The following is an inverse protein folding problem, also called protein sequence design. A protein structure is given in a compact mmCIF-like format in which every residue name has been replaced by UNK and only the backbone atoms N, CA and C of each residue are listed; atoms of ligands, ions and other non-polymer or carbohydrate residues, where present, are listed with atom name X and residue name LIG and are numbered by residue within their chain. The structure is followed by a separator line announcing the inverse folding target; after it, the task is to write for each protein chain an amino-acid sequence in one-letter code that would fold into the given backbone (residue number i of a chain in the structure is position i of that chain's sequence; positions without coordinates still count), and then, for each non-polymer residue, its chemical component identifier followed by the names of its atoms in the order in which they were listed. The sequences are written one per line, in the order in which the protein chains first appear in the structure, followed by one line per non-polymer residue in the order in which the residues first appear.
data_IF_078290007622
#
_entry.id   IF_078290007622
#
_cell.length_a   1.000
_cell.length_b   1.000
_cell.length_c   1.000
_cell.angle_alpha   90.00
_cell.angle_beta   90.00
_cell.angle_gamma   90.00
#
_symmetry.space_group_name_H-M   'P 1'
#
loop_
_entity.id
_entity.type
_entity.pdbx_description
1 polymer ?
#
# COMPACT_ATOMS: atom_id res chain seq x y z
N UNK A 1 21.68 -42.59 7.75
CA UNK A 1 20.51 -42.04 8.81
C UNK A 1 20.63 -42.87 10.10
N UNK A 2 21.37 -41.73 10.77
CA UNK A 2 21.72 -41.69 12.31
C UNK A 2 20.43 -41.87 13.00
N UNK A 3 20.58 -42.98 13.45
CA UNK A 3 19.12 -43.81 14.57
C UNK A 3 19.35 -42.65 15.75
N UNK A 4 19.33 -41.09 16.18
CA UNK A 4 19.14 -40.53 16.85
C UNK A 4 17.56 -40.21 16.74
N UNK A 5 16.61 -40.05 17.86
CA UNK A 5 15.40 -39.87 18.05
C UNK A 5 15.08 -38.84 17.80
N UNK A 6 15.92 -37.57 18.64
CA UNK A 6 15.93 -36.15 19.27
C UNK A 6 16.49 -35.15 17.97
N UNK A 7 17.23 -35.79 16.41
CA UNK A 7 17.94 -35.40 16.10
C UNK A 7 16.85 -34.44 14.50
N UNK A 8 16.59 -33.22 14.85
CA UNK A 8 16.02 -32.48 13.90
C UNK A 8 16.81 -31.86 12.91
N UNK A 9 16.08 -31.75 11.37
CA UNK A 9 17.03 -31.69 10.01
C UNK A 9 15.95 -30.11 9.74
N UNK A 10 16.86 -28.96 9.52
CA UNK A 10 16.42 -27.73 9.06
C UNK A 10 17.10 -27.30 7.65
N UNK A 11 16.77 -27.26 6.59
CA UNK A 11 17.08 -27.10 5.06
C UNK A 11 16.54 -25.96 4.87
N UNK A 12 17.80 -24.85 4.13
CA UNK A 12 17.21 -23.16 3.75
C UNK A 12 17.70 -23.50 2.27
N UNK A 13 16.53 -23.31 1.22
CA UNK A 13 17.09 -23.49 -0.15
C UNK A 13 16.74 -21.91 -0.79
N UNK A 14 17.76 -21.37 -1.22
CA UNK A 14 17.72 -19.64 -1.75
C UNK A 14 17.43 -19.78 -3.70
N UNK A 15 17.49 -20.84 -3.75
CA UNK A 15 17.56 -22.01 -5.61
C UNK A 15 16.77 -22.84 -5.76
N UNK A 16 15.06 -22.44 -6.68
CA UNK A 16 14.58 -23.20 -7.26
C UNK A 16 14.88 -24.56 -7.50
N UNK A 17 16.30 -24.13 -8.60
CA UNK A 17 17.06 -25.58 -8.92
C UNK A 17 17.33 -26.91 -8.18
N UNK A 18 17.81 -26.71 -6.80
CA UNK A 18 17.88 -27.67 -6.15
C UNK A 18 16.41 -28.38 -5.44
N UNK A 19 15.22 -28.11 -5.87
CA UNK A 19 13.63 -28.73 -5.44
C UNK A 19 13.66 -29.86 -5.89
N UNK A 20 14.38 -30.54 -7.13
CA UNK A 20 14.24 -31.71 -7.99
C UNK A 20 15.23 -32.57 -6.76
N UNK A 21 16.35 -32.02 -6.36
CA UNK A 21 17.18 -33.38 -5.64
C UNK A 21 16.91 -33.32 -4.22
N UNK A 22 15.78 -32.37 -3.92
CA UNK A 22 14.94 -32.41 -1.92
C UNK A 22 13.82 -33.34 -2.73
N UNK A 23 13.44 -33.34 -4.07
CA UNK A 23 12.50 -33.71 -4.02
C UNK A 23 12.60 -35.42 -4.11
N UNK A 24 13.36 -35.69 -4.76
CA UNK A 24 13.62 -37.44 -4.45
C UNK A 24 14.33 -38.02 -3.32
N UNK A 25 14.77 -37.07 -2.51
CA UNK A 25 15.81 -37.27 -0.96
C UNK A 25 14.22 -37.32 -0.18
N UNK A 26 13.50 -36.71 -0.35
CA UNK A 26 12.41 -36.24 0.66
C UNK A 26 11.37 -36.57 0.76
N UNK A 27 10.78 -37.38 -0.98
CA UNK A 27 9.70 -37.99 -1.30
C UNK A 27 8.59 -36.62 -1.49
N UNK A 28 9.19 -35.55 -2.17
CA UNK A 28 8.41 -34.86 -2.30
C UNK A 28 6.48 -35.13 -3.12
N UNK A 29 5.36 -34.45 -2.78
CA UNK A 29 4.63 -34.57 -3.98
C UNK A 29 4.80 -33.87 -5.38
N UNK A 30 4.64 -34.53 -6.62
CA UNK A 30 5.60 -33.86 -7.77
C UNK A 30 4.49 -32.36 -7.80
N UNK A 31 3.33 -32.07 -7.07
CA UNK A 31 2.41 -30.95 -7.74
C UNK A 31 2.86 -30.41 -6.41
N UNK A 32 3.54 -30.43 -5.03
CA UNK A 32 4.13 -29.62 -4.68
C UNK A 32 5.22 -28.70 -4.88
N UNK A 33 5.87 -29.61 -5.42
CA UNK A 33 7.28 -29.38 -6.69
C UNK A 33 6.82 -28.52 -7.54
N UNK A 34 5.98 -28.34 -8.37
CA UNK A 34 5.51 -27.69 -9.62
C UNK A 34 4.71 -26.57 -9.28
N UNK A 35 4.09 -26.27 -7.87
CA UNK A 35 4.08 -24.84 -7.54
C UNK A 35 4.98 -24.10 -6.88
N UNK A 36 6.22 -24.85 -6.63
CA UNK A 36 7.48 -23.77 -6.49
C UNK A 36 7.98 -23.43 -7.79
N UNK A 37 8.35 -24.12 -8.73
CA UNK A 37 8.85 -24.28 -10.01
C UNK A 37 7.96 -23.21 -10.83
N UNK A 38 7.09 -23.08 -10.90
CA UNK A 38 5.37 -22.26 -11.38
C UNK A 38 5.36 -20.89 -10.96
N UNK A 39 5.67 -20.43 -9.40
CA UNK A 39 5.63 -19.30 -8.73
C UNK A 39 4.14 -18.79 -8.81
N UNK A 40 4.34 -17.82 -8.03
CA UNK A 40 2.82 -17.12 -7.84
C UNK A 40 1.87 -17.95 -7.71
N UNK A 41 1.71 -18.79 -6.91
CA UNK A 41 0.46 -19.44 -6.35
C UNK A 41 -0.06 -18.81 -5.23
N UNK A 42 -1.41 -18.70 -5.38
CA UNK A 42 -1.97 -17.87 -3.82
C UNK A 42 -1.88 -18.79 -2.01
N UNK A 43 -1.47 -18.37 -1.62
CA UNK A 43 -1.17 -18.73 -0.28
C UNK A 43 -1.99 -19.87 0.13
N UNK A 44 -1.54 -21.16 0.11
CA UNK A 44 -2.23 -22.22 0.87
C UNK A 44 -1.92 -22.79 1.45
N UNK A 45 -2.46 -23.64 2.64
CA UNK A 45 -1.65 -25.05 3.74
C UNK A 45 -2.67 -26.05 3.28
N UNK A 46 -1.71 -27.29 2.66
CA UNK A 46 -2.37 -28.54 2.28
C UNK A 46 -1.28 -29.41 3.29
N UNK A 47 -2.12 -30.65 3.48
CA UNK A 47 -1.59 -32.08 4.02
C UNK A 47 -1.61 -32.69 3.18
N UNK A 48 0.03 -33.42 3.24
CA UNK A 48 0.05 -34.80 2.28
C UNK A 48 0.51 -35.68 3.22
N UNK A 49 0.40 -36.97 2.59
CA UNK A 49 0.66 -37.99 3.34
C UNK A 49 1.83 -38.20 4.64
N UNK A 50 2.53 -37.58 4.58
CA UNK A 50 4.20 -37.39 5.88
C UNK A 50 4.46 -35.74 6.20
N UNK A 51 3.87 -34.76 5.40
CA UNK A 51 4.17 -33.39 5.88
C UNK A 51 3.05 -32.26 5.21
N UNK A 52 3.30 -31.25 6.18
CA UNK A 52 2.17 -30.01 5.39
C UNK A 52 2.96 -28.95 4.49
N UNK A 53 2.59 -28.93 3.69
CA UNK A 53 3.14 -28.03 2.64
C UNK A 53 1.94 -26.53 3.08
N UNK A 54 2.53 -25.86 2.43
CA UNK A 54 2.64 -23.95 3.45
C UNK A 54 2.82 -23.14 1.99
N UNK A 55 2.46 -22.79 1.38
CA UNK A 55 2.55 -21.43 0.83
C UNK A 55 2.08 -20.20 1.69
N UNK A 56 2.64 -19.21 2.06
CA UNK A 56 2.71 -17.70 2.24
C UNK A 56 3.37 -17.10 0.99
N UNK A 57 2.60 -15.84 0.89
CA UNK A 57 2.84 -14.57 -0.26
C UNK A 57 3.43 -13.96 0.89
N UNK A 58 4.70 -12.98 0.81
CA UNK A 58 5.42 -12.11 1.35
C UNK A 58 5.46 -10.81 0.51
N UNK A 59 5.90 -9.92 1.45
CA UNK A 59 5.67 -8.83 0.34
C UNK A 59 6.87 -7.83 0.69
N UNK A 60 7.30 -7.29 -0.01
CA UNK A 60 9.04 -6.43 0.12
C UNK A 60 8.83 -5.03 -0.84
N UNK A 61 9.48 -4.04 -0.35
CA UNK A 61 9.86 -2.91 -1.82
C UNK A 61 11.31 -3.06 -1.79
N UNK A 62 10.63 -3.36 -3.40
CA UNK A 62 12.48 -2.97 -4.01
C UNK A 62 12.55 -1.12 -4.41
N UNK A 63 13.88 -0.94 -3.30
CA UNK A 63 14.10 0.42 -3.80
C UNK A 63 15.12 0.02 -4.91
N UNK A 64 14.63 0.38 -6.55
CA UNK A 64 15.39 0.23 -7.59
C UNK A 64 16.40 1.75 -7.24
N UNK A 65 17.38 1.66 -7.47
CA UNK A 65 18.73 2.41 -6.80
C UNK A 65 18.07 3.58 -8.18
N UNK A 66 18.42 4.80 -7.61
CA UNK A 66 17.99 5.71 -8.47
C UNK A 66 18.71 5.83 -9.61
N UNK A 67 18.03 5.40 -10.81
CA UNK A 67 18.84 5.84 -11.96
C UNK A 67 19.22 7.00 -12.34
N UNK A 68 20.28 7.22 -11.88
CA UNK A 68 21.16 8.77 -12.45
C UNK A 68 21.10 9.37 -13.55
N UNK A 69 19.43 9.63 -13.78
CA UNK A 69 19.20 10.45 -15.21
C UNK A 69 19.88 11.42 -15.12
N UNK A 70 20.19 11.41 -16.43
CA UNK A 70 21.80 11.93 -17.04
C UNK A 70 20.89 13.54 -17.17
N UNK A 71 22.22 14.95 -17.04
CA UNK A 71 21.83 15.79 -16.45
C UNK A 71 21.22 16.06 -18.12
N UNK A 72 20.03 17.07 -18.11
CA UNK A 72 19.81 17.31 -19.12
C UNK A 72 18.37 17.84 -19.61
N UNK A 73 17.41 17.60 -18.85
CA UNK A 73 15.94 18.01 -18.75
C UNK A 73 15.52 18.20 -17.24
N UNK A 74 14.79 19.29 -17.12
CA UNK A 74 14.20 19.85 -16.38
C UNK A 74 12.79 18.92 -16.37
N UNK A 75 12.46 17.81 -15.94
CA UNK A 75 11.42 17.34 -15.63
C UNK A 75 11.31 17.18 -14.23
N UNK A 76 10.00 17.47 -14.02
CA UNK A 76 9.10 17.67 -11.83
C UNK A 76 10.19 16.64 -11.60
N UNK A 77 10.98 16.65 -10.81
CA UNK A 77 11.62 15.98 -9.91
C UNK A 77 11.01 14.98 -9.10
N UNK A 78 9.74 15.62 -8.81
CA UNK A 78 8.84 14.58 -7.50
C UNK A 78 8.09 13.60 -8.04
N UNK A 79 7.62 13.91 -9.48
CA UNK A 79 6.93 12.66 -10.13
C UNK A 79 7.69 11.10 -10.08
N UNK A 80 9.03 11.14 -10.08
CA UNK A 80 9.68 9.78 -10.40
C UNK A 80 9.81 8.67 -9.55
N UNK A 81 9.70 9.79 -7.92
CA UNK A 81 9.84 8.88 -6.55
C UNK A 81 8.74 7.71 -6.69
N UNK A 82 7.69 8.29 -6.93
CA UNK A 82 6.37 7.06 -6.93
C UNK A 82 5.99 6.32 -7.79
N UNK A 83 6.62 6.75 -8.88
CA UNK A 83 6.58 5.34 -10.25
C UNK A 83 7.56 4.64 -10.06
N UNK A 84 8.80 4.47 -8.92
CA UNK A 84 9.88 3.94 -9.40
C UNK A 84 10.13 2.28 -8.17
N UNK A 85 9.02 2.85 -7.54
CA UNK A 85 9.02 1.26 -5.70
C UNK A 85 7.99 0.24 -6.28
N UNK A 86 7.83 -0.54 -7.07
CA UNK A 86 7.22 -1.83 -7.23
C UNK A 86 7.26 -2.99 -6.01
N UNK A 87 6.30 -2.92 -5.53
CA UNK A 87 5.80 -4.15 -4.45
C UNK A 87 6.28 -5.69 -5.36
N UNK A 88 7.42 -6.60 -4.59
CA UNK A 88 7.60 -7.54 -5.22
C UNK A 88 7.16 -8.65 -3.84
N UNK A 89 7.31 -9.74 -5.00
CA UNK A 89 6.10 -10.75 -4.22
C UNK A 89 7.28 -11.33 -3.55
N UNK A 90 7.49 -12.09 -2.07
CA UNK A 90 8.52 -12.84 -1.54
C UNK A 90 7.74 -14.10 -0.85
N UNK A 91 7.38 -14.85 -1.75
CA UNK A 91 7.11 -16.04 -1.42
C UNK A 91 7.66 -17.19 -0.26
N UNK A 92 7.36 -17.65 0.63
CA UNK A 92 7.45 -18.58 1.50
C UNK A 92 7.07 -19.55 1.15
N UNK A 93 8.18 -20.60 0.67
CA UNK A 93 7.51 -22.47 0.57
C UNK A 93 7.76 -22.88 1.83
N UNK A 94 6.85 -23.71 2.48
CA UNK A 94 7.50 -25.02 3.24
C UNK A 94 7.21 -26.41 3.43
N UNK A 95 7.70 -26.87 3.89
CA UNK A 95 7.47 -28.51 4.52
C UNK A 95 7.76 -28.82 5.25
N UNK A 96 6.58 -28.96 6.31
CA UNK A 96 6.85 -29.49 7.53
C UNK A 96 6.66 -30.68 8.19
N UNK A 97 7.59 -31.77 8.47
CA UNK A 97 7.41 -33.29 9.08
C UNK A 97 8.19 -32.63 10.55
N UNK A 98 7.42 -34.15 11.35
CA UNK A 98 7.81 -34.07 12.85
C UNK A 98 9.42 -33.91 12.95
N UNK A 99 10.44 -34.77 12.34
CA UNK A 99 12.01 -34.52 11.91
C UNK A 99 11.90 -33.89 11.42
N UNK A 100 11.94 -33.22 10.33
CA UNK A 100 13.07 -31.89 9.07
C UNK A 100 11.91 -30.81 8.93
N UNK A 101 12.30 -29.78 8.76
CA UNK A 101 11.29 -29.05 7.32
C UNK A 101 12.19 -28.24 6.76
N UNK A 102 11.30 -27.99 5.32
CA UNK A 102 12.16 -27.11 4.30
C UNK A 102 11.61 -25.99 4.02
N UNK A 103 12.52 -25.01 4.06
CA UNK A 103 12.02 -23.53 3.96
C UNK A 103 12.46 -23.22 2.46
N UNK A 104 12.24 -22.57 1.72
CA UNK A 104 12.47 -21.96 0.33
C UNK A 104 12.27 -20.56 0.32
N UNK A 105 12.89 -19.77 0.43
CA UNK A 105 12.53 -18.50 -0.17
C UNK A 105 13.50 -17.44 -0.88
N UNK A 106 13.11 -17.29 -2.13
CA UNK A 106 14.33 -16.71 -3.24
C UNK A 106 14.48 -15.04 -3.04
N UNK A 107 13.88 -14.63 -2.09
CA UNK A 107 14.40 -13.04 -2.32
C UNK A 107 14.81 -12.60 -0.91
N UNK A 108 14.50 -13.19 0.12
CA UNK A 108 15.23 -12.45 1.46
C UNK A 108 16.26 -13.22 1.99
N UNK A 109 17.29 -12.75 1.28
CA UNK A 109 18.93 -13.63 1.86
C UNK A 109 18.97 -13.37 3.67
N UNK A 110 18.03 -12.60 4.55
CA UNK A 110 18.54 -12.87 5.82
C UNK A 110 17.37 -13.45 6.46
N UNK A 111 16.63 -13.71 5.41
CA UNK A 111 15.58 -14.65 6.26
C UNK A 111 15.99 -15.90 7.17
N UNK A 112 17.18 -16.63 6.62
CA UNK A 112 17.34 -17.71 7.60
C UNK A 112 18.45 -17.10 8.41
N UNK A 113 19.12 -16.24 8.86
CA UNK A 113 20.05 -15.40 9.51
C UNK A 113 19.00 -15.07 10.46
N UNK A 114 17.71 -14.33 10.19
CA UNK A 114 16.17 -13.63 11.21
C UNK A 114 16.20 -14.91 12.21
N UNK A 115 15.91 -15.64 11.18
CA UNK A 115 14.81 -17.16 12.35
C UNK A 115 16.24 -18.02 13.26
N UNK A 116 17.43 -18.24 12.15
CA UNK A 116 18.39 -18.87 13.36
C UNK A 116 18.91 -17.94 14.22
N UNK A 117 18.84 -16.79 14.55
CA UNK A 117 18.96 -15.87 15.29
C UNK A 117 17.85 -15.82 16.68
N UNK A 118 16.16 -15.55 16.26
CA UNK A 118 15.18 -16.22 16.37
C UNK A 118 15.03 -17.16 17.72
N UNK A 119 15.52 -18.30 16.88
CA UNK A 119 16.03 -19.68 17.82
C UNK A 119 16.89 -19.42 18.55
N UNK A 120 18.15 -19.13 18.74
CA UNK A 120 19.13 -18.85 19.15
C UNK A 120 18.63 -18.07 20.70
N UNK A 121 17.83 -16.74 20.37
CA UNK A 121 17.27 -16.38 21.82
C UNK A 121 16.04 -17.02 22.95
N UNK A 122 15.06 -17.55 21.79
CA UNK A 122 14.22 -18.45 22.34
C UNK A 122 14.91 -19.47 23.38
N UNK A 123 16.10 -20.44 22.51
CA UNK A 123 16.42 -21.30 23.89
C UNK A 123 17.89 -20.75 24.74
N UNK A 124 17.87 -19.45 24.79
CA UNK A 124 18.89 -19.06 25.42
C UNK A 124 18.19 -18.19 26.59
N UNK A 125 17.00 -17.98 26.43
CA UNK A 125 15.70 -17.09 27.07
C UNK A 125 14.90 -17.59 27.44
N UNK A 126 14.14 -18.52 28.01
CA UNK A 126 12.55 -19.10 27.75
C UNK A 126 11.65 -18.54 28.20
N UNK A 127 12.13 -17.30 28.28
CA UNK A 127 10.84 -16.15 29.52
C UNK A 127 10.51 -15.12 28.69
N UNK A 128 11.35 -14.79 27.57
CA UNK A 128 11.05 -13.34 27.08
C UNK A 128 10.81 -13.80 25.65
N UNK A 129 10.48 -14.98 25.07
CA UNK A 129 10.12 -14.90 23.64
C UNK A 129 8.74 -14.93 22.93
N UNK A 130 8.25 -14.58 23.63
CA UNK A 130 6.75 -14.05 23.75
C UNK A 130 5.98 -12.73 23.11
N UNK A 131 7.21 -11.64 23.15
CA UNK A 131 6.96 -10.35 22.67
C UNK A 131 7.40 -9.81 21.06
N UNK A 132 6.30 -9.57 20.45
CA UNK A 132 6.66 -9.24 19.15
C UNK A 132 7.89 -7.63 19.16
N UNK A 133 9.29 -7.68 18.37
CA UNK A 133 9.95 -6.42 18.35
C UNK A 133 9.21 -5.01 18.09
N UNK A 134 8.17 -5.04 17.65
CA UNK A 134 7.21 -3.57 17.76
C UNK A 134 6.97 -2.96 19.13
N UNK A 135 6.86 -3.97 20.24
CA UNK A 135 6.29 -4.06 21.72
C UNK A 135 7.47 -3.35 22.37
N UNK A 136 8.60 -4.28 21.92
CA UNK A 136 10.11 -4.34 23.06
C UNK A 136 10.63 -3.01 23.34
N UNK A 137 9.95 -1.99 22.43
CA UNK A 137 10.38 -0.74 22.56
C UNK A 137 9.58 0.25 23.39
N UNK A 138 8.00 -0.11 23.47
CA UNK A 138 7.38 0.53 24.47
C UNK A 138 7.06 0.23 25.86
N UNK A 139 7.44 -1.18 26.31
CA UNK A 139 7.27 -1.89 27.44
C UNK A 139 9.06 -1.26 28.66
N UNK A 140 9.76 -0.95 28.01
CA UNK A 140 10.85 -0.59 29.01
C UNK A 140 10.11 0.78 29.94
N UNK A 141 9.31 0.94 30.08
CA UNK A 141 8.69 2.57 30.99
C UNK A 141 7.59 2.30 32.01
N UNK A 142 7.20 0.79 32.06
CA UNK A 142 5.96 0.14 32.85
C UNK A 142 6.46 -0.62 33.65
N UNK A 143 7.18 -1.53 34.66
CA UNK A 143 7.85 -2.36 35.38
C UNK A 143 6.81 -2.06 36.37
N UNK A 144 5.32 -2.42 37.00
CA UNK A 144 5.14 -3.51 38.26
C UNK A 144 4.06 -3.89 38.05
N UNK A 145 3.77 -5.11 37.43
CA UNK A 145 2.95 -6.44 38.41
C UNK A 145 2.74 -7.42 37.77
N UNK A 146 3.53 -8.32 38.33
CA UNK A 146 3.54 -9.66 37.73
C UNK A 146 2.41 -10.74 37.92
N UNK A 147 2.41 -10.36 36.38
CA UNK A 147 1.46 -11.94 36.19
C UNK A 147 2.29 -13.64 35.47
N UNK A 148 1.56 -13.98 36.34
CA UNK A 148 2.07 -15.73 36.33
C UNK A 148 2.22 -16.01 34.74
N UNK A 149 3.80 -16.14 34.57
CA UNK A 149 4.13 -16.62 33.44
C UNK A 149 3.44 -18.02 32.74
N UNK A 150 3.10 -18.24 31.40
CA UNK A 150 2.66 -19.52 30.83
C UNK A 150 4.16 -20.28 31.26
N UNK A 151 4.31 -21.41 31.53
CA UNK A 151 5.22 -22.67 31.09
C UNK A 151 5.74 -22.81 29.91
N UNK A 152 6.17 -22.22 29.16
CA UNK A 152 6.68 -23.15 28.28
C UNK A 152 6.68 -24.36 28.12
N UNK A 153 5.51 -24.77 27.14
CA UNK A 153 5.43 -26.70 27.30
C UNK A 153 6.51 -27.24 26.66
N UNK A 154 7.55 -28.19 27.49
CA UNK A 154 8.55 -28.57 26.19
C UNK A 154 7.91 -29.43 25.27
N UNK A 155 6.98 -29.72 24.62
CA UNK A 155 6.06 -30.57 23.84
C UNK A 155 6.48 -29.86 22.29
N UNK A 156 7.21 -28.66 22.23
CA UNK A 156 6.94 -28.44 20.53
C UNK A 156 8.10 -28.73 20.17
N UNK A 157 8.31 -28.97 18.90
CA UNK A 157 9.49 -30.22 18.04
C UNK A 157 10.10 -28.67 17.63
N UNK A 158 10.94 -28.68 17.43
CA UNK A 158 12.50 -27.68 16.76
C UNK A 158 11.40 -27.35 15.62
N UNK A 159 11.50 -28.21 14.65
CA UNK A 159 10.89 -28.41 13.45
C UNK A 159 9.38 -27.25 13.54
N UNK A 160 8.41 -27.26 14.25
CA UNK A 160 7.34 -26.49 14.53
C UNK A 160 7.60 -25.30 14.39
N UNK A 161 8.86 -25.04 15.88
CA UNK A 161 9.00 -23.76 16.27
C UNK A 161 9.98 -22.57 15.34
N UNK A 162 10.52 -23.47 14.29
CA UNK A 162 11.31 -22.77 12.87
C UNK A 162 9.80 -22.39 11.97
N UNK A 163 8.68 -23.41 12.14
CA UNK A 163 7.62 -23.19 11.28
C UNK A 163 7.17 -22.05 11.53
N UNK A 164 6.56 -21.95 13.08
CA UNK A 164 6.24 -20.59 13.57
C UNK A 164 7.06 -19.49 13.62
N UNK A 165 8.12 -19.40 13.56
CA UNK A 165 9.32 -18.27 13.44
C UNK A 165 9.07 -17.62 11.78
N UNK A 166 9.09 -18.92 11.27
CA UNK A 166 8.96 -18.47 9.37
C UNK A 166 7.78 -17.77 9.42
N UNK A 167 6.70 -18.50 9.54
CA UNK A 167 5.24 -17.78 9.51
C UNK A 167 5.51 -16.44 9.99
N UNK A 168 5.88 -16.26 11.33
CA UNK A 168 5.91 -14.49 11.47
C UNK A 168 6.80 -13.56 11.50
N UNK A 169 7.71 -14.38 10.61
CA UNK A 169 9.10 -13.22 9.53
C UNK A 169 8.17 -12.89 8.42
N UNK A 170 7.50 -14.07 7.89
CA UNK A 170 6.81 -13.06 6.17
C UNK A 170 5.64 -12.15 6.56
N UNK A 171 4.81 -12.71 7.29
CA UNK A 171 3.73 -11.83 8.24
C UNK A 171 4.35 -10.43 8.22
N UNK A 172 5.21 -10.46 9.25
CA UNK A 172 6.00 -9.33 9.46
C UNK A 172 6.75 -8.60 8.44
N UNK A 173 6.66 -8.69 7.20
CA UNK A 173 7.36 -8.26 6.41
C UNK A 173 6.16 -7.15 5.39
N UNK A 174 4.82 -7.17 6.01
CA UNK A 174 3.77 -6.31 5.75
C UNK A 174 4.15 -5.47 6.38
N UNK A 175 4.27 -5.36 7.28
CA UNK A 175 4.01 -3.86 8.61
C UNK A 175 5.24 -2.28 7.47
N UNK A 176 6.27 -3.11 7.14
CA UNK A 176 7.27 -1.68 6.83
C UNK A 176 6.74 -1.25 5.41
N UNK A 177 5.32 -1.91 5.02
CA UNK A 177 5.31 -1.96 3.21
C UNK A 177 3.72 -1.49 3.71
N UNK A 178 2.97 -1.52 4.32
CA UNK A 178 2.11 -0.61 5.29
C UNK A 178 2.30 0.36 5.65
N UNK A 179 3.01 0.89 6.23
CA UNK A 179 3.62 2.03 7.01
C UNK A 179 4.05 3.02 5.54
N UNK A 180 5.21 2.31 4.86
CA UNK A 180 5.50 3.22 3.35
C UNK A 180 4.25 4.02 2.60
N UNK A 181 3.32 2.75 2.27
CA UNK A 181 1.62 2.85 1.14
C UNK A 181 1.00 4.29 2.61
N UNK A 182 0.99 3.93 3.51
CA UNK A 182 0.15 4.70 4.39
C UNK A 182 1.17 6.54 4.19
N UNK A 183 2.63 6.59 4.67
CA UNK A 183 3.04 7.58 4.80
C UNK A 183 3.14 8.71 3.03
N UNK A 184 3.10 7.57 1.74
CA UNK A 184 2.83 7.77 0.76
C UNK A 184 1.29 8.34 0.47
N UNK A 185 0.19 8.19 1.02
CA UNK A 185 -0.85 8.11 0.83
C UNK A 185 -1.17 9.45 2.07
N UNK A 186 -1.20 9.95 2.62
CA UNK A 186 -0.85 10.92 3.72
C UNK A 186 -0.06 12.04 2.71
N UNK A 187 1.10 12.18 2.30
CA UNK A 187 1.18 13.02 1.32
C UNK A 187 1.06 13.77 0.27
N UNK A 188 0.02 12.67 -0.23
CA UNK A 188 -1.16 12.75 -1.40
C UNK A 188 -2.07 13.76 -0.83
N UNK A 189 -2.87 13.12 0.38
CA UNK A 189 -3.68 13.87 1.26
C UNK A 189 -3.90 15.35 1.65
N UNK A 190 -2.48 15.47 1.67
CA UNK A 190 -1.83 16.96 2.16
C UNK A 190 -1.72 17.56 0.53
N UNK A 191 -1.02 17.51 -0.42
CA UNK A 191 -1.04 18.09 -1.62
C UNK A 191 -2.54 18.14 -2.83
N UNK A 192 -3.57 17.23 -2.31
CA UNK A 192 -5.12 17.47 -2.83
C UNK A 192 -5.92 18.46 -1.99
N UNK A 193 -5.72 18.89 -0.40
CA UNK A 193 -6.23 19.33 0.22
C UNK A 193 -5.36 20.78 0.07
N UNK A 194 -4.10 21.07 -0.41
CA UNK A 194 -3.83 22.33 -0.24
C UNK A 194 -3.34 22.97 -1.43
N UNK A 195 -2.96 22.34 -2.47
CA UNK A 195 -2.88 22.40 -4.10
C UNK A 195 -3.97 22.47 -5.01
N UNK A 196 -3.79 23.23 -6.44
CA UNK A 196 -4.82 23.20 -7.36
C UNK A 196 -4.72 21.64 -7.93
N UNK A 197 -5.88 20.77 -8.24
CA UNK A 197 -5.43 19.48 -8.66
C UNK A 197 -4.76 19.26 -9.81
N UNK A 198 -3.64 18.08 -10.14
CA UNK A 198 -3.08 18.26 -11.30
C UNK A 198 -3.20 16.87 -11.71
N UNK A 199 -2.62 16.57 -12.81
CA UNK A 199 -2.90 15.03 -13.50
C UNK A 199 -1.60 14.31 -12.75
N UNK A 200 -0.71 14.75 -12.39
CA UNK A 200 0.41 13.21 -11.49
C UNK A 200 -0.33 13.23 -10.53
N UNK A 201 -0.28 14.38 -9.55
CA UNK A 201 -1.31 13.61 -8.28
C UNK A 201 -2.35 12.42 -8.82
N UNK A 202 -3.28 12.57 -9.86
CA UNK A 202 -4.23 11.34 -10.07
C UNK A 202 -3.87 10.25 -10.30
N UNK A 203 -2.52 10.30 -11.03
CA UNK A 203 -1.40 8.95 -11.35
C UNK A 203 -0.78 8.63 -10.37
N UNK A 204 -0.52 9.69 -9.29
CA UNK A 204 -0.13 8.84 -7.67
C UNK A 204 -1.28 8.49 -7.25
N UNK A 205 -1.92 8.47 -7.08
CA UNK A 205 -4.20 7.99 -6.54
C UNK A 205 -3.83 6.64 -6.66
N UNK A 206 -3.75 6.87 -8.40
CA UNK A 206 -3.78 5.01 -9.28
C UNK A 206 -2.97 4.18 -9.12
N UNK A 207 -1.74 4.71 -8.95
CA UNK A 207 -0.63 4.05 -8.30
C UNK A 207 -0.66 3.48 -6.70
N UNK A 208 -0.52 4.31 -6.11
CA UNK A 208 -1.14 3.77 -4.89
C UNK A 208 -2.19 2.52 -4.50
N UNK A 209 -3.49 2.75 -5.17
CA UNK A 209 -4.76 1.83 -5.12
C UNK A 209 -4.26 0.94 -5.61
N UNK A 210 -3.50 0.79 -6.89
CA UNK A 210 -3.11 -0.65 -7.52
C UNK A 210 -1.97 -1.48 -6.18
N UNK A 211 -0.85 -0.72 -5.48
CA UNK A 211 -0.25 -1.61 -4.46
C UNK A 211 -1.05 -1.86 -3.54
N UNK A 212 -2.39 -1.41 -2.95
CA UNK A 212 -3.08 -1.26 -2.36
C UNK A 212 -3.91 -2.28 -1.98
N UNK A 213 -4.37 -2.79 -3.66
CA UNK A 213 -5.22 -3.83 -4.28
C UNK A 213 -4.40 -4.96 -4.10
N UNK A 214 -3.47 -5.24 -4.50
CA UNK A 214 -2.46 -6.03 -4.42
C UNK A 214 -1.88 -6.63 -2.98
N UNK A 215 -2.02 -5.67 -1.75
CA UNK A 215 -2.16 -5.87 -0.43
C UNK A 215 -3.23 -7.04 -0.15
N UNK A 216 -4.06 -6.23 -0.35
CA UNK A 216 -5.78 -6.66 -0.15
C UNK A 216 -5.91 -8.33 -0.64
N UNK A 217 -5.49 -8.55 -1.95
CA UNK A 217 -5.55 -9.82 -2.37
C UNK A 217 -4.56 -11.35 -1.84
N UNK A 218 -3.52 -10.92 -1.55
CA UNK A 218 -2.31 -11.57 -0.65
C UNK A 218 -2.71 -11.78 0.64
N UNK A 219 -3.47 -11.05 1.68
CA UNK A 219 -3.43 -10.84 2.58
C UNK A 219 -4.84 -11.61 3.07
N UNK A 220 -5.56 -11.69 1.57
CA UNK A 220 -7.19 -12.44 1.84
C UNK A 220 -6.69 -13.64 2.00
N UNK A 221 -5.79 -14.45 0.65
CA UNK A 221 -5.29 -15.32 0.37
C UNK A 221 -5.00 -15.80 1.94
N UNK A 222 -3.65 -15.50 2.39
CA UNK A 222 -3.42 -15.79 3.94
C UNK A 222 -4.41 -15.98 5.27
N UNK A 223 -5.34 -15.08 4.79
CA UNK A 223 -6.41 -15.51 5.92
C UNK A 223 -7.51 -16.75 5.66
N UNK A 224 -7.67 -17.32 4.16
CA UNK A 224 -8.19 -17.67 3.98
C UNK A 224 -7.52 -19.37 3.96
N UNK A 225 -6.28 -19.24 3.99
CA UNK A 225 -5.05 -20.51 4.22
C UNK A 225 -5.32 -20.68 5.95
N UNK A 226 -5.08 -19.46 6.54
CA UNK A 226 -5.22 -20.07 8.43
C UNK A 226 -6.24 -20.28 8.98
N UNK A 227 -7.81 -20.07 8.02
CA UNK A 227 -8.71 -20.17 8.26
C UNK A 227 -9.67 -21.52 7.79
N UNK A 228 -8.87 -21.73 7.30
CA UNK A 228 -9.23 -23.41 6.54
C UNK A 228 -8.03 -24.19 7.49
N UNK A 229 -7.12 -24.55 8.12
CA UNK A 229 -6.49 -24.63 9.11
C UNK A 229 -6.70 -24.41 10.46
N UNK A 230 -7.23 -23.68 10.90
CA UNK A 230 -8.29 -23.09 12.28
C UNK A 230 -9.54 -24.18 12.50
N UNK A 231 -10.17 -23.77 11.11
CA UNK A 231 -11.29 -24.60 11.16
C UNK A 231 -11.82 -26.38 10.92
N UNK A 232 -9.91 -26.94 10.78
CA UNK A 232 -10.23 -28.19 10.53
C UNK A 232 -10.67 -28.63 9.16
N UNK A 233 -10.92 -27.14 8.21
CA UNK A 233 -10.69 -28.19 6.68
C UNK A 233 -9.68 -28.58 6.25
N UNK A 234 -8.24 -28.11 6.40
CA UNK A 234 -7.37 -28.89 6.80
C UNK A 234 -7.06 -29.51 7.76
N UNK A 235 -6.73 -30.84 7.51
CA UNK A 235 -6.58 -31.76 9.10
C UNK A 235 -4.76 -31.62 9.02
N UNK A 236 -4.96 -30.90 10.00
CA UNK A 236 -3.43 -30.40 10.03
C UNK A 236 -2.90 -31.21 11.26
N UNK A 237 -1.63 -31.82 10.97
CA UNK A 237 -0.95 -32.77 11.61
C UNK A 237 -0.36 -32.19 12.67
N UNK A 238 -0.32 -30.32 13.03
CA UNK A 238 0.35 -29.61 13.54
C UNK A 238 0.36 -30.07 15.63
N UNK A 239 0.79 -29.96 16.22
CA UNK A 239 0.50 -29.79 17.31
C UNK A 239 -0.34 -28.71 17.89
N UNK A 240 -0.88 -28.85 19.24
CA UNK A 240 -2.17 -28.11 19.67
C UNK A 240 -1.19 -26.32 19.93
N UNK A 241 -0.01 -26.35 20.76
CA UNK A 241 0.91 -25.15 20.81
C UNK A 241 1.02 -24.63 19.65
N UNK A 242 1.17 -25.21 18.26
CA UNK A 242 1.31 -24.75 17.02
C UNK A 242 0.32 -24.13 16.66
N UNK A 243 -1.13 -24.80 16.58
CA UNK A 243 -2.24 -24.36 16.41
C UNK A 243 -2.86 -23.00 17.05
N UNK A 244 -2.29 -22.85 18.13
CA UNK A 244 -2.57 -21.65 18.84
C UNK A 244 -1.80 -20.48 18.75
N UNK A 245 -0.21 -21.07 17.89
CA UNK A 245 0.51 -19.45 17.54
C UNK A 245 -0.18 -19.16 15.82
N UNK A 246 -0.42 -20.25 15.40
CA UNK A 246 -1.47 -20.15 14.15
C UNK A 246 -2.70 -19.16 13.79
N UNK A 247 -3.17 -19.36 14.93
CA UNK A 247 -4.37 -18.50 15.29
C UNK A 247 -3.80 -16.97 15.38
N UNK A 248 -2.93 -17.02 16.78
CA UNK A 248 -2.45 -15.45 17.15
C UNK A 248 -1.67 -15.02 15.92
N UNK A 249 -1.00 -15.83 14.68
CA UNK A 249 -0.68 -15.05 13.69
C UNK A 249 -2.07 -14.77 12.53
N UNK A 250 -2.76 -15.59 12.60
CA UNK A 250 -3.82 -14.92 11.80
C UNK A 250 -4.77 -13.93 12.51
N UNK A 251 -4.45 -13.66 13.80
CA UNK A 251 -5.26 -12.36 14.08
C UNK A 251 -4.87 -11.16 13.60
N UNK A 252 -3.12 -11.31 13.56
CA UNK A 252 -2.03 -10.43 12.94
C UNK A 252 -2.36 -10.15 11.70
N UNK A 253 -2.76 -11.08 10.95
CA UNK A 253 -2.85 -10.94 9.69
C UNK A 253 -4.52 -10.45 9.46
N UNK A 254 -5.24 -10.37 10.20
CA UNK A 254 -6.76 -9.78 10.10
C UNK A 254 -6.62 -8.29 10.50
N UNK A 255 -5.57 -8.19 11.64
CA UNK A 255 -5.42 -6.61 12.02
C UNK A 255 -4.67 -5.84 10.68
N UNK A 256 -3.84 -6.32 10.34
CA UNK A 256 -3.06 -6.43 8.58
C UNK A 256 -4.37 -5.68 7.41
N UNK A 257 -4.95 -7.09 7.03
CA UNK A 257 -6.10 -6.64 6.58
C UNK A 257 -7.06 -5.75 6.37
N UNK A 258 -7.18 -5.55 7.89
CA UNK A 258 -7.79 -4.25 8.14
C UNK A 258 -7.88 -2.28 7.72
N UNK A 259 -6.33 -2.84 8.21
CA UNK A 259 -5.56 -1.71 8.11
C UNK A 259 -5.18 -1.08 6.47
N UNK A 260 -5.28 -2.22 5.19
CA UNK A 260 -5.27 -2.12 4.06
C UNK A 260 -6.10 -2.07 3.79
N UNK A 261 -7.63 -2.03 4.24
CA UNK A 261 -8.96 -1.97 3.97
C UNK A 261 -9.51 -0.33 4.73
N UNK A 262 -8.80 -0.05 5.33
CA UNK A 262 -8.90 0.97 5.59
C UNK A 262 -8.00 2.26 4.97
N UNK A 263 -6.95 2.13 3.83
CA UNK A 263 -6.28 2.32 3.36
C UNK A 263 -7.45 2.43 1.79
N UNK A 264 -7.47 1.69 1.31
CA UNK A 264 -8.51 1.67 0.18
C UNK A 264 -9.54 2.43 0.68
N UNK A 265 -10.28 2.78 1.18
CA UNK A 265 -11.23 3.75 2.03
C UNK A 265 -10.84 4.69 1.70
N UNK A 266 -9.73 5.34 2.32
CA UNK A 266 -9.09 6.87 2.39
C UNK A 266 -8.43 7.24 0.75
N UNK A 267 -7.97 6.30 0.05
CA UNK A 267 -8.26 6.21 -1.59
C UNK A 267 -9.00 6.65 -2.30
N UNK A 268 -10.42 6.40 -1.77
CA UNK A 268 -11.57 6.57 -2.28
C UNK A 268 -11.92 7.97 -2.51
N UNK A 269 -12.07 8.39 -0.93
CA UNK A 269 -12.58 9.46 -0.79
C UNK A 269 -11.74 10.32 -1.22
N UNK A 270 -9.99 10.73 -1.49
CA UNK A 270 -9.33 10.95 -1.91
C UNK A 270 -10.10 11.31 -3.11
N UNK A 271 -10.07 10.25 -4.07
CA UNK A 271 -10.24 10.23 -5.00
C UNK A 271 -11.40 11.38 -5.48
N UNK A 272 -12.67 11.04 -4.82
CA UNK A 272 -13.61 11.90 -4.56
C UNK A 272 -13.45 13.99 -4.10
N UNK A 273 -12.43 14.00 -2.93
CA UNK A 273 -11.83 14.87 -2.70
C UNK A 273 -11.10 15.92 -4.27
N UNK A 274 -10.29 14.99 -5.02
CA UNK A 274 -9.63 15.41 -6.23
C UNK A 274 -11.13 16.18 -6.74
N UNK A 275 -11.96 14.97 -7.62
CA UNK A 275 -12.84 15.05 -8.36
C UNK A 275 -13.64 16.70 -8.17
N UNK A 276 -14.08 16.72 -6.76
CA UNK A 276 -14.28 18.00 -6.31
C UNK A 276 -13.76 19.06 -6.04
N UNK A 277 -12.56 19.13 -5.85
CA UNK A 277 -11.55 19.93 -6.38
C UNK A 277 -11.39 20.55 -7.73
N UNK A 278 -11.30 19.63 -8.63
CA UNK A 278 -11.21 20.17 -9.93
C UNK A 278 -12.30 20.56 -10.49
N UNK A 279 -13.61 20.49 -9.96
CA UNK A 279 -14.74 20.84 -10.08
C UNK A 279 -15.00 22.24 -9.54
N UNK A 280 -14.65 22.60 -8.67
CA UNK A 280 -14.38 23.58 -7.44
C UNK A 280 -13.64 24.97 -8.65
N UNK A 281 -12.59 24.07 -9.34
CA UNK A 281 -11.68 24.92 -10.09
C UNK A 281 -12.72 25.23 -11.16
N UNK A 282 -13.17 24.72 -12.12
CA UNK A 282 -13.80 24.93 -13.35
C UNK A 282 -14.86 26.10 -12.96
N UNK A 283 -15.45 25.66 -12.13
CA UNK A 283 -16.17 26.89 -11.78
C UNK A 283 -15.47 27.98 -11.72
N UNK A 284 -14.60 28.21 -10.90
CA UNK A 284 -14.06 29.82 -11.09
C UNK A 284 -13.50 29.70 -11.92
N UNK A 285 -13.33 29.29 -12.54
CA UNK A 285 -12.12 29.93 -13.96
C UNK A 285 -13.77 30.12 -15.12
N UNK A 286 -14.91 29.60 -14.77
CA UNK A 286 -15.96 29.88 -15.78
C UNK A 286 -16.60 31.06 -15.59
N UNK A 287 -16.51 31.09 -14.03
CA UNK A 287 -17.15 32.40 -13.02
C UNK A 287 -16.23 33.74 -13.78
N UNK A 288 -14.85 33.52 -13.53
CA UNK A 288 -14.04 34.54 -14.01
C UNK A 288 -14.21 34.83 -15.38
N UNK A 289 -14.61 34.00 -16.63
CA UNK A 289 -14.96 33.93 -17.96
C UNK A 289 -15.86 34.94 -17.91
N UNK A 290 -17.26 34.02 -17.25
CA UNK A 290 -18.59 35.15 -17.38
C UNK A 290 -18.43 36.47 -17.08
N UNK A 291 -17.56 36.81 -16.03
CA UNK A 291 -17.59 38.20 -15.52
C UNK A 291 -16.88 39.21 -16.65
N UNK A 292 -15.70 38.74 -16.97
CA UNK A 292 -15.18 39.49 -18.42
C UNK A 292 -15.79 39.81 -19.29
N UNK A 293 -16.50 38.27 -19.93
CA UNK A 293 -17.53 38.37 -20.77
C UNK A 293 -19.14 39.49 -21.00
N UNK A 294 -19.41 39.54 -19.57
CA UNK A 294 -20.56 40.10 -18.98
C UNK A 294 -20.07 41.65 -19.31
N UNK A 295 -18.83 41.96 -18.47
CA UNK A 295 -18.54 43.08 -18.67
C UNK A 295 -18.35 43.74 -20.10
N UNK A 296 -17.93 43.26 -20.94
CA UNK A 296 -17.14 43.44 -22.47
C UNK A 296 -18.29 43.75 -23.24
N UNK A 297 -19.70 42.43 -23.14
CA UNK A 297 -20.55 42.47 -24.49
C UNK A 297 -21.20 43.61 -24.48
N UNK A 298 -21.98 44.74 -23.41
CA UNK A 298 -22.72 46.06 -23.31
C UNK A 298 -21.59 46.87 -23.72
N UNK A 299 -20.05 46.91 -23.51
CA UNK A 299 -19.70 47.63 -24.03
C UNK A 299 -19.10 47.44 -25.26
N UNK A 300 -18.64 46.36 -26.07
CA UNK A 300 -18.75 45.96 -27.60
C UNK A 300 -20.25 46.35 -28.20
N UNK A 301 -21.29 46.57 -27.65
CA UNK A 301 -22.46 46.63 -28.68
C UNK A 301 -22.70 48.32 -28.56
N UNK A 302 -22.48 49.23 -27.14
CA UNK A 302 -21.91 50.83 -27.79
C UNK A 302 -21.27 51.11 -28.62
N UNK A 303 -20.31 50.28 -28.78
CA UNK A 303 -19.23 50.67 -29.60
C UNK A 303 -19.14 50.11 -31.11
N UNK A 304 -19.92 49.24 -31.56
CA UNK A 304 -20.30 48.92 -31.94
C UNK A 304 -22.25 49.96 -32.71
N UNK A 305 -22.83 50.16 -31.98
CA UNK A 305 -23.96 51.10 -32.63
C UNK A 305 -23.14 52.52 -33.14
N UNK A 306 -22.13 53.24 -32.28
CA UNK A 306 -21.56 54.32 -32.52
C UNK A 306 -20.54 54.15 -33.76
N UNK A 307 -19.84 53.03 -33.52
CA UNK A 307 -19.27 52.43 -35.27
C UNK A 307 -19.86 52.46 -36.54
N UNK A 308 -21.63 52.70 -36.75
CA UNK A 308 -22.23 52.52 -37.26
C UNK A 308 -22.03 53.69 -38.55
N UNK A 309 -22.22 53.13 -40.19
CA UNK A 309 -22.43 54.17 -40.65
C UNK A 309 -23.23 55.01 -41.14
N UNK A 310 -24.43 55.28 -40.47
CA UNK A 310 -25.70 56.12 -40.54
C UNK A 310 -25.26 57.41 -41.09
N UNK A 311 -26.10 57.87 -42.28
CA UNK A 311 -26.19 59.20 -42.34
C UNK A 311 -26.78 60.36 -40.90
N UNK A 312 -27.81 60.11 -40.60
CA UNK A 312 -28.10 60.48 -39.48
C UNK A 312 -27.86 60.16 -37.57
N UNK A 313 -27.14 60.17 -37.52
CA UNK A 313 -26.73 60.20 -36.12
C UNK A 313 -26.46 61.50 -35.41
N UNK A 314 -28.02 61.91 -34.46
CA UNK A 314 -27.45 62.85 -33.61
C UNK A 314 -26.30 63.54 -33.00
N UNK A 315 -25.65 62.83 -31.92
CA UNK A 315 -24.74 62.29 -31.67
C UNK A 315 -23.78 62.49 -31.90
N UNK A 316 -23.11 61.75 -32.59
CA UNK A 316 -21.73 61.91 -33.82
C UNK A 316 -21.46 63.17 -34.23
N UNK A 317 -22.92 64.13 -34.24
CA UNK A 317 -22.60 65.58 -34.87
C UNK A 317 -22.15 66.29 -33.81
N UNK A 318 -22.50 66.31 -32.52
CA UNK A 318 -22.35 66.95 -31.01
C UNK A 318 -21.05 67.10 -30.90
N UNK A 319 -20.30 68.37 -30.47
CA UNK A 319 -18.88 68.07 -29.90
C UNK A 319 -18.37 67.43 -28.50
N UNK A 320 -19.69 67.62 -27.77
CA UNK A 320 -19.49 66.21 -26.53
C UNK A 320 -19.71 65.27 -26.82
N UNK A 321 -20.29 64.04 -27.65
CA UNK A 321 -20.97 62.56 -28.16
C UNK A 321 -20.25 61.71 -28.02
N UNK A 322 -18.79 62.52 -28.17
CA UNK A 322 -17.32 60.96 -28.48
C UNK A 322 -17.31 61.01 -26.14
N UNK A 323 -17.23 62.37 -25.92
CA UNK A 323 -17.13 61.92 -23.76
C UNK A 323 -18.25 61.41 -23.68
N UNK A 324 -18.98 61.56 -23.95
CA UNK A 324 -20.72 60.76 -23.54
C UNK A 324 -21.03 59.59 -23.40
N UNK A 325 -20.54 59.10 -24.72
CA UNK A 325 -20.44 57.66 -24.83
C UNK A 325 -19.19 57.13 -24.33
N UNK A 326 -17.98 57.69 -24.12
CA UNK A 326 -17.20 56.72 -23.15
C UNK A 326 -17.18 56.93 -21.62
N UNK A 327 -18.12 57.94 -21.32
CA UNK A 327 -18.18 58.27 -20.05
C UNK A 327 -19.58 57.21 -19.53
N UNK A 328 -20.52 57.31 -20.64
CA UNK A 328 -21.29 56.15 -20.81
C UNK A 328 -21.09 54.24 -20.33
N UNK A 329 -19.97 54.14 -21.47
CA UNK A 329 -19.12 52.98 -21.26
C UNK A 329 -18.65 52.75 -19.85
N UNK A 330 -17.86 53.94 -19.20
CA UNK A 330 -16.83 53.49 -18.00
C UNK A 330 -17.93 53.44 -16.73
N UNK A 331 -18.56 54.10 -16.73
CA UNK A 331 -20.50 53.96 -15.64
C UNK A 331 -20.60 52.60 -15.99
N UNK A 332 -21.13 52.09 -16.75
CA UNK A 332 -21.32 50.60 -17.17
C UNK A 332 -20.37 49.90 -16.66
N UNK A 333 -18.90 49.60 -17.00
CA UNK A 333 -17.96 48.98 -16.79
C UNK A 333 -17.86 49.17 -15.36
N UNK A 334 -18.07 50.35 -15.06
CA UNK A 334 -17.89 50.59 -13.17
C UNK A 334 -19.04 49.95 -12.68
N UNK A 335 -20.17 50.32 -12.91
CA UNK A 335 -21.08 49.46 -11.95
C UNK A 335 -20.60 48.16 -12.07
N UNK A 336 -20.57 47.51 -13.00
CA UNK A 336 -20.80 46.06 -13.26
C UNK A 336 -19.60 45.12 -12.59
N UNK A 337 -18.48 45.84 -12.07
CA UNK A 337 -17.10 45.50 -11.62
C UNK A 337 -17.51 45.95 -9.68
N UNK A 338 -18.18 46.90 -9.28
CA UNK A 338 -18.98 47.19 -8.23
C UNK A 338 -20.10 46.09 -7.67
N UNK A 339 -21.03 45.53 -8.53
CA UNK A 339 -22.03 44.54 -8.67
C UNK A 339 -21.30 42.90 -8.05
N UNK A 340 -20.09 43.03 -9.06
CA UNK A 340 -19.13 41.19 -8.92
C UNK A 340 -18.61 41.54 -7.88
N UNK A 341 -18.28 42.42 -7.23
CA UNK A 341 -17.08 42.45 -6.54
C UNK A 341 -18.42 43.03 -5.13
N UNK A 342 -19.29 43.16 -5.25
CA UNK A 342 -20.18 43.05 -3.48
C UNK A 342 -21.01 41.58 -3.78
N UNK A 343 -21.07 40.42 -4.91
CA UNK A 343 -21.53 39.23 -5.23
C UNK A 343 -20.16 38.59 -4.59
N UNK A 344 -19.19 39.10 -4.10
CA UNK A 344 -17.50 38.26 -3.85
C UNK A 344 -17.64 37.31 -4.98
N UNK A 345 -17.54 37.87 -6.21
CA UNK A 345 -17.08 37.04 -7.47
C UNK A 345 -15.71 37.23 -8.03
N UNK A 346 -15.46 38.15 -7.21
CA UNK A 346 -13.81 38.60 -7.40
C UNK A 346 -13.34 38.40 -6.00
#
# INVERSE_FOLDING_TARGET
MTENPDESLWIHADDPGNIFQLQDIFGLHPLAVDAIVHRHQPSKIEEYDRYVFTIIDGVRYEEQESVKIRKGEESDKENDVYANSDLEEDDLFMFLERRWIITINFYNHQFQSNIKQRISRSLLSPHMSTLPLSEQHKQQRSSSSAEKGDSMDHSMGICEMIYRFALEEIVSSYYPVIDKINIQLEQIEDYVILEKPTNSQLINVLLIRRKISRLEGSLAMITQAFSDVINGVVQSKLSIDSMRHVRSINDRVVYLEHSVENMHQRVINLREAYNSSLSANLNETIRTLTVIATIILPLTLIAGIYGMNFDVMPELHSPIGYYYALSLMAAIAGGMILYFKKKKWF
#
